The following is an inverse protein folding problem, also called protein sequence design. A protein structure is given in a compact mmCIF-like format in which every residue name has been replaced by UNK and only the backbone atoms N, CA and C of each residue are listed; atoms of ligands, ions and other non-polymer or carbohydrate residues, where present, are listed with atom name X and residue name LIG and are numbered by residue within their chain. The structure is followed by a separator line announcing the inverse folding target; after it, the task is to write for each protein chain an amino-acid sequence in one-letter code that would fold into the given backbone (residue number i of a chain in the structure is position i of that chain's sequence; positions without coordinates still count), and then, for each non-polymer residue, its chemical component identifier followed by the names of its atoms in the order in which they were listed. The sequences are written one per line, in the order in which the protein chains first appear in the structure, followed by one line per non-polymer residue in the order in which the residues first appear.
data_IF_783992565687
#
_entry.id   IF_783992565687
#
_cell.length_a   1.000
_cell.length_b   1.000
_cell.length_c   1.000
_cell.angle_alpha   90.00
_cell.angle_beta   90.00
_cell.angle_gamma   90.00
#
_symmetry.space_group_name_H-M   'P 1'
#
loop_
_entity.id
_entity.type
_entity.pdbx_description
1 polymer ?
#
# COMPACT_ATOMS: atom_id res chain seq x y z
N UNK A 1 -6.52 13.06 62.50
CA UNK A 1 -6.79 12.67 60.73
C UNK A 1 -7.47 11.93 60.70
N UNK A 2 -7.28 10.15 60.98
CA UNK A 2 -8.19 9.65 60.81
C UNK A 2 -9.37 9.50 60.84
N UNK A 3 -10.20 9.79 62.10
CA UNK A 3 -11.41 10.09 62.23
C UNK A 3 -12.40 10.90 61.23
N UNK A 4 -11.33 11.91 60.94
CA UNK A 4 -12.32 12.95 59.77
C UNK A 4 -12.57 12.68 58.62
N UNK A 5 -12.32 11.64 58.13
CA UNK A 5 -12.00 10.96 56.42
C UNK A 5 -12.94 9.92 56.20
N UNK A 6 -13.23 8.98 57.36
CA UNK A 6 -14.06 7.78 57.47
C UNK A 6 -15.33 7.75 57.03
N UNK A 7 -15.60 9.12 57.25
CA UNK A 7 -16.76 9.20 56.87
C UNK A 7 -17.22 9.86 55.43
N UNK A 8 -16.20 9.99 55.30
CA UNK A 8 -15.94 10.07 53.49
C UNK A 8 -16.38 9.44 52.73
N UNK A 9 -17.48 8.89 51.64
CA UNK A 9 -17.34 7.60 50.48
C UNK A 9 -16.19 8.03 49.71
N UNK A 10 -15.45 7.21 49.46
CA UNK A 10 -14.37 6.74 48.36
C UNK A 10 -13.29 7.60 48.72
N UNK A 11 -12.62 7.84 50.36
CA UNK A 11 -11.27 8.06 50.94
C UNK A 11 -10.76 6.80 51.43
N UNK A 12 -9.38 6.54 51.71
CA UNK A 12 -8.87 5.73 52.39
C UNK A 12 -7.86 7.01 52.98
N UNK A 13 -7.43 6.57 54.95
CA UNK A 13 -6.67 7.18 55.56
C UNK A 13 -5.68 5.87 55.13
N UNK A 14 -4.13 6.31 54.85
CA UNK A 14 -3.16 5.03 55.25
C UNK A 14 -1.88 5.65 55.78
N UNK A 15 -1.24 5.26 56.39
CA UNK A 15 -0.25 4.90 57.63
C UNK A 15 1.40 4.56 56.37
N UNK A 16 2.16 5.67 56.58
CA UNK A 16 3.57 5.85 55.73
C UNK A 16 4.57 4.20 55.95
N UNK A 17 4.58 3.83 57.70
CA UNK A 17 4.99 2.84 58.13
C UNK A 17 4.29 1.44 57.28
N UNK A 18 3.43 1.42 57.27
CA UNK A 18 2.40 0.29 56.72
C UNK A 18 1.77 0.82 55.42
N UNK A 19 2.34 0.62 54.42
CA UNK A 19 1.35 1.12 53.10
C UNK A 19 0.94 -0.39 52.26
N UNK A 20 -0.14 -0.37 53.02
CA UNK A 20 -0.85 -1.40 52.29
C UNK A 20 -0.74 -1.42 50.29
N UNK A 21 -0.43 -2.49 49.66
CA UNK A 21 -0.75 -2.26 48.15
C UNK A 21 -2.12 -2.79 47.44
N UNK A 22 -3.18 -3.44 48.23
CA UNK A 22 -4.48 -3.49 48.12
C UNK A 22 -5.19 -2.20 48.09
N UNK A 23 -5.14 -0.95 48.70
CA UNK A 23 -5.70 -0.21 48.91
C UNK A 23 -4.61 0.99 47.80
N UNK A 24 -3.17 1.10 47.74
CA UNK A 24 -2.58 1.68 46.68
C UNK A 24 -2.74 1.40 45.45
N UNK A 25 -2.89 0.20 44.76
CA UNK A 25 -3.61 -0.44 43.63
C UNK A 25 -4.85 -1.70 43.90
N UNK A 26 -6.11 -0.75 43.83
CA UNK A 26 -7.08 -1.70 44.23
C UNK A 26 -7.96 -2.26 42.71
N UNK A 27 -7.78 -3.16 42.90
CA UNK A 27 -7.82 -4.70 41.80
C UNK A 27 -6.32 -4.55 40.24
N UNK A 28 -5.20 -4.06 41.06
CA UNK A 28 -4.30 -4.22 40.70
C UNK A 28 -3.89 -3.35 39.58
N UNK A 29 -4.55 -2.02 39.70
CA UNK A 29 -4.26 -0.88 38.72
C UNK A 29 -3.41 0.26 39.37
N UNK A 30 -2.12 0.19 38.77
CA UNK A 30 -1.44 1.68 38.88
C UNK A 30 -2.27 2.71 39.00
N UNK A 31 -1.90 3.69 39.55
CA UNK A 31 -2.22 5.58 39.75
C UNK A 31 -3.39 5.93 40.62
N UNK A 32 -3.75 5.04 41.53
CA UNK A 32 -4.83 5.69 42.76
C UNK A 32 -4.29 7.13 43.20
N UNK A 33 -5.43 8.33 42.80
CA UNK A 33 -4.52 9.39 43.10
C UNK A 33 -4.21 9.78 44.98
N UNK A 34 -3.26 10.22 45.38
CA UNK A 34 -2.86 9.54 46.84
C UNK A 34 -2.42 11.33 46.82
N UNK A 35 -3.02 11.88 48.08
CA UNK A 35 -2.33 13.52 49.01
C UNK A 35 -1.51 12.54 50.32
N UNK A 36 -0.27 13.56 50.10
CA UNK A 36 0.60 13.41 50.96
C UNK A 36 0.77 14.64 52.06
N UNK A 37 0.71 14.02 53.00
CA UNK A 37 1.89 15.28 54.07
C UNK A 37 2.97 15.36 54.37
N UNK A 38 2.95 16.88 54.46
CA UNK A 38 4.74 16.87 54.57
C UNK A 38 5.96 15.92 55.20
N UNK A 39 5.22 15.64 56.35
CA UNK A 39 6.60 14.55 57.65
C UNK A 39 5.95 13.45 57.01
N UNK A 40 4.97 12.70 56.14
CA UNK A 40 4.85 11.66 55.94
C UNK A 40 5.80 11.47 54.29
N UNK A 41 5.69 12.30 53.72
CA UNK A 41 6.57 12.22 52.81
C UNK A 41 8.23 12.20 52.43
N UNK A 42 8.71 13.18 53.71
CA UNK A 42 10.02 12.79 54.65
C UNK A 42 10.04 11.48 55.09
N UNK A 43 9.15 10.87 55.10
CA UNK A 43 9.38 9.83 56.27
C UNK A 43 9.88 8.56 54.82
N UNK A 44 8.86 8.58 53.74
CA UNK A 44 9.49 7.46 52.88
C UNK A 44 10.57 7.43 52.78
N UNK A 45 11.86 8.63 52.29
CA UNK A 45 13.01 8.49 52.46
C UNK A 45 13.50 7.43 53.33
N UNK A 46 13.50 7.49 54.57
CA UNK A 46 13.88 6.75 55.47
C UNK A 46 13.57 5.32 55.06
N UNK A 47 11.95 5.29 55.22
CA UNK A 47 11.64 3.71 54.98
C UNK A 47 12.29 3.20 53.86
N UNK A 48 12.38 3.75 52.81
CA UNK A 48 12.56 3.01 51.78
C UNK A 48 14.01 3.49 51.16
N UNK A 49 14.60 4.33 51.04
CA UNK A 49 15.90 5.03 50.81
C UNK A 49 16.07 5.58 49.54
N UNK A 50 17.18 5.88 48.78
CA UNK A 50 16.93 6.06 47.74
C UNK A 50 18.27 4.52 46.85
N UNK A 51 18.58 4.91 45.49
CA UNK A 51 20.03 4.29 44.96
C UNK A 51 20.85 3.84 44.85
N UNK A 52 21.32 4.83 45.82
CA UNK A 52 22.52 5.43 46.37
C UNK A 52 22.43 4.86 47.97
N UNK A 53 21.20 5.00 48.58
CA UNK A 53 21.17 5.43 50.33
C UNK A 53 21.03 4.05 50.33
N UNK A 54 20.81 3.08 51.08
CA UNK A 54 20.01 1.65 51.84
C UNK A 54 19.01 2.24 52.57
N UNK A 55 18.08 1.40 52.68
CA UNK A 55 16.69 1.79 53.60
C UNK A 55 17.26 1.63 55.24
N UNK A 56 17.23 2.59 56.06
CA UNK A 56 17.12 2.60 57.86
C UNK A 56 16.79 1.74 58.44
N UNK A 57 15.02 1.40 58.01
CA UNK A 57 14.31 1.12 58.65
C UNK A 57 13.96 -0.42 58.10
N UNK A 58 14.12 -0.82 56.99
CA UNK A 58 13.85 -2.11 56.57
C UNK A 58 15.09 -2.58 56.22
N UNK A 59 15.26 -3.92 56.86
CA UNK A 59 16.81 -5.01 56.78
C UNK A 59 16.83 -5.58 55.63
N UNK A 60 18.06 -5.37 54.64
CA UNK A 60 18.21 -5.81 53.41
C UNK A 60 17.32 -5.16 52.43
N UNK A 61 16.76 -4.34 52.25
CA UNK A 61 16.04 -3.33 51.26
C UNK A 61 16.69 -2.77 50.67
N UNK A 62 16.56 -2.51 48.92
CA UNK A 62 17.35 -1.81 48.50
C UNK A 62 16.32 -1.45 47.53
N UNK A 63 16.03 0.12 46.47
CA UNK A 63 14.73 -0.16 45.16
C UNK A 63 15.46 -0.84 44.50
N UNK A 64 14.54 -1.66 43.57
CA UNK A 64 15.25 -2.01 42.16
C UNK A 64 15.62 -0.89 41.49
N UNK A 65 16.47 -1.14 40.56
CA UNK A 65 17.39 -1.19 39.33
C UNK A 65 16.31 -0.77 38.59
N UNK A 66 16.31 0.37 37.71
CA UNK A 66 15.36 0.30 36.17
C UNK A 66 16.35 -0.24 35.45
N UNK A 67 15.50 -1.32 34.60
CA UNK A 67 15.89 -2.00 33.39
C UNK A 67 16.51 -1.24 32.57
N UNK A 68 16.02 -0.01 31.86
CA UNK A 68 16.09 1.15 31.17
C UNK A 68 16.26 2.32 31.98
N UNK A 69 17.86 3.19 31.76
CA UNK A 69 18.24 4.27 32.03
C UNK A 69 17.47 5.18 31.75
N UNK A 70 17.16 5.44 29.86
CA UNK A 70 16.12 6.39 29.71
C UNK A 70 14.50 5.52 29.25
N UNK A 71 13.53 5.99 29.45
CA UNK A 71 11.94 5.14 28.88
C UNK A 71 11.73 6.43 27.96
N UNK A 72 11.99 6.58 27.39
CA UNK A 72 12.05 7.61 25.94
C UNK A 72 12.01 7.08 25.07
N UNK A 73 11.69 6.01 24.73
CA UNK A 73 12.07 5.19 23.17
C UNK A 73 12.39 5.83 22.40
N UNK A 74 11.07 6.71 22.01
CA UNK A 74 10.72 8.05 20.89
C UNK A 74 11.66 7.98 20.69
N UNK A 75 12.45 9.44 21.93
CA UNK A 75 13.73 10.18 20.99
C UNK A 75 15.29 9.44 21.09
N UNK A 76 15.16 8.13 21.86
CA UNK A 76 16.17 7.03 21.32
C UNK A 76 16.20 6.90 19.60
N UNK A 77 14.63 6.38 19.69
CA UNK A 77 14.88 6.03 17.88
C UNK A 77 14.82 6.77 17.13
N UNK A 78 14.31 8.29 17.42
CA UNK A 78 14.92 9.39 16.84
C UNK A 78 15.87 10.29 16.63
N UNK A 79 16.95 10.05 17.52
CA UNK A 79 18.38 10.29 17.60
C UNK A 79 19.43 10.38 16.36
N UNK A 80 20.18 11.10 16.34
CA UNK A 80 20.82 11.24 14.56
C UNK A 80 22.17 10.31 14.88
N UNK A 81 22.31 10.08 16.08
CA UNK A 81 23.45 8.39 16.05
C UNK A 81 22.74 7.16 15.68
N UNK A 82 21.60 6.75 15.51
CA UNK A 82 20.61 5.99 15.37
C UNK A 82 19.97 6.18 13.86
N UNK A 83 19.76 7.47 13.45
CA UNK A 83 18.86 7.43 12.33
C UNK A 83 19.98 7.48 11.13
N UNK A 84 21.72 7.89 11.65
CA UNK A 84 22.59 7.75 10.39
C UNK A 84 22.84 6.65 9.92
N UNK A 85 22.67 5.06 11.09
CA UNK A 85 23.23 4.33 10.40
C UNK A 85 22.12 3.13 9.81
N UNK A 86 20.98 3.74 9.95
CA UNK A 86 19.58 2.83 9.77
C UNK A 86 19.55 2.57 7.99
N UNK A 87 18.95 2.64 7.58
CA UNK A 87 18.51 2.11 6.02
C UNK A 87 17.05 2.80 6.21
N UNK A 88 16.96 3.19 4.45
CA UNK A 88 15.50 3.85 4.42
C UNK A 88 14.64 3.13 4.19
N UNK A 89 13.41 3.31 5.05
CA UNK A 89 12.78 2.61 5.22
C UNK A 89 12.15 1.80 3.75
N UNK A 90 11.61 0.56 3.63
CA UNK A 90 10.65 -0.38 2.76
C UNK A 90 9.27 -0.26 3.22
N UNK A 91 8.96 0.59 2.44
CA UNK A 91 6.80 0.75 2.46
C UNK A 91 5.97 -0.13 1.89
N UNK A 92 6.76 -1.03 0.81
CA UNK A 92 6.03 -1.34 -0.14
C UNK A 92 5.65 -2.45 0.74
N UNK A 93 4.25 -1.90 0.10
CA UNK A 93 3.09 -3.48 0.98
C UNK A 93 2.76 -4.17 -0.51
N UNK A 94 3.71 -5.66 -0.30
CA UNK A 94 3.10 -6.55 -1.58
C UNK A 94 1.79 -7.37 -1.06
N UNK A 95 0.24 -7.11 -1.43
CA UNK A 95 -0.78 -7.54 -1.93
C UNK A 95 -0.80 -8.72 -2.53
N UNK A 96 -1.62 -9.62 -2.38
CA UNK A 96 -1.42 -11.17 -2.78
C UNK A 96 -2.72 -10.35 -4.31
N UNK A 97 -2.30 -10.80 -5.28
CA UNK A 97 -3.03 -10.54 -6.52
C UNK A 97 -3.72 -11.69 -6.93
N UNK A 98 -4.68 -12.12 -7.45
CA UNK A 98 -5.10 -12.97 -8.10
C UNK A 98 -4.89 -13.27 -9.45
N UNK A 99 -4.44 -14.76 -9.47
CA UNK A 99 -4.19 -14.98 -10.75
C UNK A 99 -5.10 -15.45 -11.98
N UNK A 100 -5.18 -14.47 -13.15
CA UNK A 100 -6.05 -14.03 -13.73
C UNK A 100 -5.47 -15.22 -15.13
N UNK A 101 -6.26 -16.16 -15.54
CA UNK A 101 -6.26 -17.38 -16.26
C UNK A 101 -5.66 -16.36 -17.84
N UNK A 102 -4.56 -16.49 -18.59
CA UNK A 102 -4.68 -15.51 -19.50
C UNK A 102 -4.99 -16.41 -20.96
N UNK A 103 -5.73 -17.57 -21.36
CA UNK A 103 -5.96 -17.87 -22.37
C UNK A 103 -7.82 -16.93 -22.30
N UNK A 104 -8.35 -17.24 -21.08
CA UNK A 104 -9.55 -16.32 -20.80
C UNK A 104 -9.14 -14.43 -20.57
N UNK A 105 -8.03 -14.41 -20.42
CA UNK A 105 -8.00 -12.82 -20.16
C UNK A 105 -6.47 -12.24 -20.82
N UNK A 106 -6.44 -11.30 -22.13
CA UNK A 106 -6.32 -10.96 -23.30
C UNK A 106 -4.99 -10.22 -22.66
N UNK A 107 -4.89 -9.36 -21.21
CA UNK A 107 -4.36 -8.79 -20.98
C UNK A 107 -3.18 -8.99 -20.28
N UNK A 108 -3.76 -10.44 -19.53
CA UNK A 108 -2.47 -11.33 -19.18
C UNK A 108 -1.99 -11.99 -19.96
N UNK A 109 -2.32 -12.66 -21.27
CA UNK A 109 -1.59 -13.19 -22.57
C UNK A 109 -0.85 -12.56 -22.78
N UNK A 110 -1.16 -10.80 -22.90
CA UNK A 110 -0.13 -10.06 -24.16
C UNK A 110 1.17 -9.39 -22.91
N UNK A 111 1.05 -9.53 -21.32
CA UNK A 111 1.65 -9.73 -19.96
C UNK A 111 2.80 -10.61 -20.18
N UNK A 112 2.48 -11.76 -20.67
CA UNK A 112 3.16 -13.37 -20.91
C UNK A 112 3.88 -13.24 -22.09
N UNK A 113 2.75 -12.87 -23.24
CA UNK A 113 3.51 -12.76 -24.65
C UNK A 113 3.08 -11.92 -25.36
N UNK A 114 3.89 -11.04 -25.85
CA UNK A 114 3.31 -9.91 -26.73
C UNK A 114 3.36 -9.87 -28.07
N UNK A 115 3.39 -11.54 -28.53
CA UNK A 115 3.46 -11.87 -30.06
C UNK A 115 2.23 -12.05 -30.33
N UNK A 116 1.55 -12.75 -29.12
CA UNK A 116 0.18 -12.95 -28.99
C UNK A 116 -0.72 -12.57 -29.59
N UNK A 117 -0.26 -10.93 -29.75
CA UNK A 117 -1.44 -9.94 -30.69
C UNK A 117 -1.38 -9.95 -32.03
N UNK A 118 -0.11 -10.05 -32.46
CA UNK A 118 0.15 -10.44 -33.92
C UNK A 118 -0.19 -12.01 -34.76
N UNK A 119 -0.46 -13.06 -33.91
CA UNK A 119 -0.75 -14.18 -34.02
C UNK A 119 -2.31 -13.86 -34.11
N UNK A 120 -3.02 -13.31 -33.06
CA UNK A 120 -4.73 -13.26 -32.90
C UNK A 120 -5.19 -12.21 -34.28
N UNK A 121 -4.67 -11.25 -34.53
CA UNK A 121 -4.68 -10.65 -35.45
C UNK A 121 -4.30 -11.55 -36.75
N UNK A 122 -3.62 -12.18 -37.31
CA UNK A 122 -3.22 -12.65 -38.43
C UNK A 122 -4.64 -14.06 -38.49
N UNK A 123 -5.05 -14.34 -37.63
CA UNK A 123 -6.05 -15.53 -37.06
C UNK A 123 -7.27 -14.54 -37.62
N UNK A 124 -7.24 -13.45 -37.34
CA UNK A 124 -9.15 -13.02 -37.68
C UNK A 124 -8.74 -12.30 -38.84
N UNK A 125 -7.82 -11.87 -39.42
CA UNK A 125 -7.72 -11.58 -40.44
C UNK A 125 -7.98 -12.89 -41.75
N UNK A 126 -7.25 -13.75 -41.68
CA UNK A 126 -7.46 -15.10 -42.30
C UNK A 126 -8.43 -15.39 -41.99
N UNK A 127 -9.31 -15.70 -40.95
CA UNK A 127 -10.91 -16.40 -40.73
C UNK A 127 -11.66 -15.32 -41.44
N UNK A 128 -11.58 -14.17 -41.68
CA UNK A 128 -12.64 -13.19 -42.29
C UNK A 128 -12.22 -13.81 -43.58
N UNK A 129 -11.09 -13.87 -44.30
CA UNK A 129 -10.84 -14.03 -45.74
C UNK A 129 -11.62 -15.21 -46.50
N UNK A 130 -11.27 -16.53 -44.87
CA UNK A 130 -12.29 -17.94 -45.39
C UNK A 130 -13.68 -17.90 -45.38
N UNK A 131 -14.06 -16.79 -44.13
CA UNK A 131 -15.68 -16.72 -44.71
C UNK A 131 -16.20 -15.58 -45.54
N UNK A 132 -15.57 -14.91 -46.45
CA UNK A 132 -15.69 -14.34 -47.38
C UNK A 132 -15.99 -14.99 -48.81
N UNK A 133 -15.04 -15.69 -48.30
CA UNK A 133 -14.82 -16.61 -50.04
C UNK A 133 -15.73 -18.12 -49.64
N UNK A 134 -16.34 -18.27 -48.57
CA UNK A 134 -17.69 -19.39 -48.68
C UNK A 134 -18.68 -18.78 -48.86
N UNK A 135 -19.19 -17.92 -48.70
CA UNK A 135 -20.01 -16.56 -48.63
C UNK A 135 -20.19 -16.61 -50.52
N UNK A 136 -19.42 -15.69 -50.99
CA UNK A 136 -19.07 -16.15 -52.43
C UNK A 136 -19.44 -17.26 -53.13
N UNK A 137 -18.98 -18.59 -52.69
CA UNK A 137 -19.06 -19.77 -52.97
C UNK A 137 -20.45 -20.38 -53.00
N UNK A 138 -21.49 -19.75 -51.74
CA UNK A 138 -22.71 -20.11 -51.54
C UNK A 138 -23.48 -19.20 -52.39
N UNK A 139 -23.29 -17.93 -52.61
CA UNK A 139 -24.24 -17.00 -53.68
C UNK A 139 -24.18 -17.80 -54.72
N UNK A 140 -23.03 -18.13 -55.64
CA UNK A 140 -22.88 -18.55 -56.39
C UNK A 140 -23.61 -20.01 -56.86
N UNK A 141 -23.67 -20.55 -55.95
CA UNK A 141 -24.23 -21.95 -55.67
C UNK A 141 -25.94 -21.88 -55.96
N UNK A 142 -26.45 -20.44 -55.14
CA UNK A 142 -27.42 -20.72 -54.99
C UNK A 142 -28.24 -19.57 -55.80
N UNK A 143 -27.74 -18.81 -56.92
CA UNK A 143 -28.20 -18.34 -58.41
C UNK A 143 -28.36 -16.80 -57.93
N UNK A 144 -28.13 -16.37 -57.19
CA UNK A 144 -28.23 -15.04 -56.46
C UNK A 144 -27.13 -14.24 -56.90
N UNK A 145 -27.23 -13.33 -58.10
CA UNK A 145 -26.31 -12.28 -58.04
C UNK A 145 -26.95 -10.77 -57.38
N UNK A 146 -25.86 -10.80 -56.38
CA UNK A 146 -25.73 -9.96 -55.33
C UNK A 146 -25.45 -10.13 -54.09
N UNK A 147 -24.35 -9.79 -53.87
CA UNK A 147 -23.81 -9.39 -52.58
C UNK A 147 -22.73 -8.43 -53.16
N UNK A 148 -23.23 -6.56 -53.24
CA UNK A 148 -22.55 -5.37 -52.98
C UNK A 148 -21.54 -5.91 -52.44
N UNK A 149 -20.35 -6.20 -52.34
CA UNK A 149 -18.97 -6.12 -51.10
C UNK A 149 -19.05 -4.48 -51.37
N UNK A 150 -19.86 -4.31 -50.22
CA UNK A 150 -19.88 -2.82 -49.98
C UNK A 150 -18.40 -2.75 -49.12
N UNK A 151 -17.80 -1.79 -50.14
CA UNK A 151 -16.62 -1.39 -50.13
C UNK A 151 -15.92 -0.24 -48.43
N UNK A 152 -17.30 -0.29 -48.04
CA UNK A 152 -17.88 0.64 -47.12
C UNK A 152 -17.57 -0.40 -45.44
N UNK A 153 -16.60 -1.23 -45.48
CA UNK A 153 -15.89 -1.58 -43.76
C UNK A 153 -14.58 -1.72 -43.78
N UNK A 154 -14.08 -1.90 -44.65
CA UNK A 154 -12.02 -1.38 -44.58
C UNK A 154 -12.27 -0.24 -44.15
N UNK A 155 -12.35 0.67 -43.68
CA UNK A 155 -12.21 1.45 -42.87
C UNK A 155 -12.33 1.81 -41.41
N UNK A 156 -12.61 0.53 -40.74
CA UNK A 156 -13.16 0.72 -39.60
C UNK A 156 -12.24 -0.36 -38.56
N UNK A 157 -11.44 -1.06 -39.10
CA UNK A 157 -10.47 -2.40 -38.24
C UNK A 157 -9.31 -1.56 -38.43
N UNK A 158 -8.73 -0.49 -38.86
CA UNK A 158 -7.90 0.57 -38.17
C UNK A 158 -8.25 1.83 -37.22
N UNK A 159 -8.86 1.83 -36.98
CA UNK A 159 -9.00 3.09 -35.71
C UNK A 159 -8.46 2.50 -34.54
N UNK A 160 -7.27 2.75 -33.65
CA UNK A 160 -7.05 2.79 -32.53
C UNK A 160 -8.09 2.91 -31.62
N UNK A 161 -8.31 2.09 -30.80
CA UNK A 161 -9.00 2.47 -29.50
C UNK A 161 -8.57 3.69 -28.50
N UNK A 162 -8.87 4.70 -29.13
CA UNK A 162 -8.81 5.99 -28.21
C UNK A 162 -10.04 7.28 -28.52
N UNK A 163 -10.97 6.84 -27.80
CA UNK A 163 -11.61 7.90 -27.42
C UNK A 163 -12.80 7.90 -26.08
N UNK A 164 -12.22 8.26 -24.93
CA UNK A 164 -12.93 7.79 -23.63
C UNK A 164 -11.66 8.07 -22.70
N UNK A 165 -10.91 9.31 -22.45
CA UNK A 165 -10.67 9.51 -21.41
C UNK A 165 -9.62 10.18 -21.35
N UNK A 166 -9.25 11.95 -21.16
CA UNK A 166 -8.35 12.71 -20.97
C UNK A 166 -7.56 13.41 -22.24
N UNK A 167 -7.83 14.86 -22.18
CA UNK A 167 -6.86 15.38 -22.82
C UNK A 167 -5.42 15.63 -21.77
N UNK A 168 -4.35 15.61 -22.64
CA UNK A 168 -3.00 15.82 -22.44
C UNK A 168 -1.98 14.41 -22.81
N UNK A 169 -0.40 14.61 -23.42
CA UNK A 169 0.10 13.77 -23.49
C UNK A 169 0.30 12.82 -24.79
N UNK A 170 0.23 13.51 -26.35
CA UNK A 170 0.45 13.18 -27.37
C UNK A 170 1.61 13.10 -27.97
N UNK A 171 2.55 13.77 -27.56
CA UNK A 171 3.74 15.02 -27.55
C UNK A 171 5.10 14.17 -27.83
N UNK A 172 5.16 12.83 -27.08
CA UNK A 172 6.48 12.07 -26.37
C UNK A 172 6.61 10.43 -27.00
N UNK A 173 6.06 9.70 -28.04
CA UNK A 173 5.50 8.61 -28.32
C UNK A 173 5.98 8.79 -30.11
N UNK A 174 6.65 9.46 -30.63
CA UNK A 174 7.04 9.39 -32.28
C UNK A 174 8.47 9.04 -32.33
N UNK A 175 8.86 8.58 -31.37
CA UNK A 175 10.54 8.60 -31.00
C UNK A 175 11.04 7.34 -30.94
N UNK A 176 10.21 6.32 -31.20
CA UNK A 176 10.23 4.57 -30.58
C UNK A 176 10.00 3.74 -31.80
N UNK A 177 9.71 3.95 -32.88
CA UNK A 177 9.73 3.07 -34.17
C UNK A 177 9.71 3.49 -35.30
N UNK A 178 11.42 3.56 -35.87
CA UNK A 178 11.48 3.93 -36.96
C UNK A 178 10.65 2.74 -37.75
N UNK A 179 10.17 3.68 -38.48
CA UNK A 179 9.17 3.19 -39.86
C UNK A 179 9.94 3.88 -40.96
N UNK A 180 10.33 3.54 -41.98
CA UNK A 180 11.27 4.36 -43.34
C UNK A 180 9.93 4.93 -44.32
N UNK A 181 9.53 6.21 -44.36
CA UNK A 181 8.92 6.84 -45.22
C UNK A 181 8.86 5.79 -46.63
N UNK A 182 7.42 5.55 -47.32
CA UNK A 182 7.54 5.15 -48.37
C UNK A 182 8.15 6.28 -49.22
N UNK A 183 8.11 6.44 -50.76
CA UNK A 183 8.33 7.13 -51.80
C UNK A 183 7.41 7.82 -52.30
N UNK A 184 7.30 8.90 -52.34
CA UNK A 184 5.74 9.82 -52.98
C UNK A 184 6.12 9.50 -54.59
N UNK A 185 4.97 9.26 -54.74
CA UNK A 185 5.02 8.60 -56.35
C UNK A 185 5.52 10.03 -57.18
N UNK A 186 6.23 10.38 -58.19
CA UNK A 186 6.55 11.45 -59.41
C UNK A 186 5.63 11.56 -60.45
N UNK A 187 4.83 12.04 -60.60
CA UNK A 187 3.67 12.62 -61.74
C UNK A 187 4.74 12.05 -63.11
N UNK A 188 4.59 11.07 -63.99
CA UNK A 188 5.02 11.37 -65.38
C UNK A 188 4.01 11.79 -66.07
N UNK A 189 4.00 12.60 -67.14
CA UNK A 189 3.30 12.85 -67.78
C UNK A 189 3.55 13.08 -69.12
N UNK A 190 2.94 11.85 -70.13
CA UNK A 190 2.93 11.51 -71.42
C UNK A 190 2.74 12.77 -72.31
N UNK A 191 3.87 12.84 -72.88
CA UNK A 191 3.67 13.85 -74.56
C UNK A 191 3.02 12.83 -75.27
N UNK A 192 2.35 13.60 -76.41
CA UNK A 192 1.02 13.42 -77.23
C UNK A 192 1.77 13.78 -78.00
N UNK A 193 1.69 13.36 -79.34
CA UNK A 193 2.21 13.25 -80.86
C UNK A 193 3.42 12.29 -81.26
#
# INVERSE_FOLDING_TARGET
MRSRFQGCQGVDTLRVDQLNLLKMAPGGHVGRFVIWTESAFRRLDKIYGTWKKPSAEKKSFNLPKPQMTNSDINRILKSEEIRHLLRAPQKRVVRRTQKKNPLKNVNAMLRLNPYAAVTRRAAILLNQKRKMKRQLMVAEKKGSIAVTVDRCQHANLLRPLLVGCGARHVEVKRRLIGIPDLPKQVAVVAPKV
#
